data_IF_085695889168
#
_entry.id   IF_085695889168
#
_cell.length_a   1.000
_cell.length_b   1.000
_cell.length_c   1.000
_cell.angle_alpha   90.00
_cell.angle_beta   90.00
_cell.angle_gamma   90.00
#
_symmetry.space_group_name_H-M   'P 1'
#
loop_
_entity.id
_entity.type
_entity.pdbx_description
1 polymer ?
#
# COMPACT_ATOMS: atom_id res chain seq x y z
N UNK A 1 0.42 29.59 21.90
CA UNK A 1 1.84 29.49 21.51
C UNK A 1 2.51 28.05 21.52
N UNK A 2 2.35 26.69 20.76
CA UNK A 2 3.08 25.67 20.88
C UNK A 2 3.22 25.43 19.64
N UNK A 3 3.87 25.81 18.57
CA UNK A 3 4.43 25.13 17.79
C UNK A 3 5.61 24.31 17.88
N UNK A 4 5.01 22.86 18.37
CA UNK A 4 6.28 22.24 18.13
C UNK A 4 6.46 21.45 17.10
N UNK A 5 7.16 21.86 16.25
CA UNK A 5 8.05 21.83 15.00
C UNK A 5 8.22 20.28 14.57
N UNK A 6 7.59 19.90 13.48
CA UNK A 6 8.11 18.67 12.68
C UNK A 6 9.47 18.57 12.44
N UNK A 7 10.08 17.53 13.61
CA UNK A 7 11.42 17.15 13.41
C UNK A 7 11.42 15.84 12.33
N UNK A 8 12.38 16.57 11.06
CA UNK A 8 13.24 15.72 10.28
C UNK A 8 13.75 14.55 11.01
N UNK A 9 13.41 13.51 10.32
CA UNK A 9 14.25 12.38 10.87
C UNK A 9 15.58 12.40 10.25
N UNK A 10 16.79 12.03 10.85
CA UNK A 10 18.04 11.73 10.07
C UNK A 10 17.67 10.41 9.22
N UNK A 11 18.13 9.90 8.00
CA UNK A 11 18.98 8.51 7.73
C UNK A 11 19.07 7.80 8.37
N UNK A 12 19.88 7.94 8.91
CA UNK A 12 20.24 7.15 10.49
C UNK A 12 19.41 6.50 11.72
N UNK A 13 18.48 7.36 11.88
CA UNK A 13 17.13 7.33 12.63
C UNK A 13 16.19 6.52 11.75
N UNK A 14 16.11 7.01 10.78
CA UNK A 14 15.10 5.86 10.00
C UNK A 14 15.15 4.60 9.67
N UNK A 15 16.58 4.23 9.49
CA UNK A 15 17.01 2.94 9.32
C UNK A 15 17.29 2.14 10.27
N UNK A 16 17.52 2.35 11.98
CA UNK A 16 17.28 1.90 12.79
C UNK A 16 16.25 1.44 13.19
N UNK A 17 15.07 2.33 12.96
CA UNK A 17 13.92 2.70 13.44
C UNK A 17 13.04 1.36 12.34
N UNK A 18 13.57 1.06 11.42
CA UNK A 18 13.04 0.04 10.55
C UNK A 18 13.84 -1.35 11.05
N UNK A 19 15.02 -1.10 10.86
CA UNK A 19 15.10 -2.63 11.38
C UNK A 19 14.77 -2.96 12.65
N UNK A 20 14.82 -2.19 13.40
CA UNK A 20 14.50 -2.65 14.84
C UNK A 20 12.75 -3.08 14.94
N UNK A 21 11.80 -2.75 13.51
CA UNK A 21 10.66 -3.05 13.43
C UNK A 21 10.70 -4.47 12.77
N UNK A 22 11.52 -4.84 11.76
CA UNK A 22 11.14 -5.82 11.16
C UNK A 22 12.41 -7.06 12.01
N UNK A 23 12.71 -6.62 13.38
CA UNK A 23 12.91 -7.51 14.56
C UNK A 23 14.33 -8.19 14.07
N UNK A 24 14.79 -7.34 13.37
CA UNK A 24 16.72 -7.93 12.74
C UNK A 24 17.90 -7.50 13.76
N UNK A 25 18.62 -7.94 14.36
CA UNK A 25 19.64 -7.70 15.02
C UNK A 25 20.54 -7.05 13.39
N UNK A 26 21.45 -6.07 13.92
CA UNK A 26 22.97 -5.60 13.17
C UNK A 26 23.49 -6.50 12.41
N UNK A 27 23.80 -7.70 13.27
CA UNK A 27 24.29 -8.93 12.45
C UNK A 27 23.45 -9.65 11.46
N UNK A 28 22.46 -9.55 11.53
CA UNK A 28 21.01 -10.35 10.86
C UNK A 28 21.34 -9.77 9.31
N UNK A 29 21.02 -8.49 9.86
CA UNK A 29 20.59 -7.62 8.34
C UNK A 29 21.94 -7.53 7.69
N UNK A 30 23.04 -7.17 7.90
CA UNK A 30 24.34 -7.06 7.94
C UNK A 30 24.49 -8.63 7.14
N UNK A 31 24.22 -9.78 7.48
CA UNK A 31 24.96 -10.92 7.11
C UNK A 31 23.60 -11.13 5.55
N UNK A 32 22.27 -10.90 5.83
CA UNK A 32 20.89 -11.18 4.82
C UNK A 32 21.50 -9.72 3.28
N UNK A 33 22.49 -8.89 3.79
CA UNK A 33 22.93 -7.98 1.90
C UNK A 33 24.59 -7.81 2.11
N UNK A 34 25.15 -8.73 2.83
CA UNK A 34 26.35 -9.41 2.60
C UNK A 34 27.68 -8.26 3.10
N UNK A 35 27.07 -7.58 4.00
CA UNK A 35 27.91 -6.66 5.05
C UNK A 35 27.97 -7.11 6.26
N UNK A 36 28.90 -6.42 7.08
CA UNK A 36 29.07 -6.60 8.51
C UNK A 36 28.06 -5.85 9.53
N UNK A 37 27.66 -6.31 10.70
CA UNK A 37 26.79 -5.17 11.69
C UNK A 37 27.70 -4.16 11.84
N UNK A 38 28.87 -4.33 11.81
CA UNK A 38 29.66 -2.91 12.78
C UNK A 38 29.21 -1.70 11.47
N UNK A 39 29.08 -2.28 9.66
CA UNK A 39 28.62 -1.41 8.73
C UNK A 39 27.64 -0.57 9.27
N UNK A 40 26.29 -1.74 9.10
CA UNK A 40 24.83 -0.98 9.54
C UNK A 40 24.96 -0.29 10.92
N UNK A 41 25.77 -0.25 11.70
CA UNK A 41 25.72 0.34 13.30
C UNK A 41 26.55 1.45 12.66
N UNK A 42 27.03 1.62 11.81
CA UNK A 42 27.63 3.54 11.04
C UNK A 42 26.81 3.92 10.09
N UNK A 43 26.21 3.14 9.34
CA UNK A 43 25.04 3.76 8.79
C UNK A 43 24.01 4.06 9.53
N UNK A 44 23.22 3.60 10.83
CA UNK A 44 22.68 4.22 11.73
C UNK A 44 23.38 5.38 12.77
N UNK A 45 24.49 5.82 12.42
CA UNK A 45 25.15 6.60 13.78
C UNK A 45 25.63 7.61 13.17
N UNK A 46 26.64 7.57 12.03
CA UNK A 46 27.92 8.55 11.80
C UNK A 46 27.56 8.83 10.04
N UNK A 47 25.96 9.21 9.72
CA UNK A 47 25.78 9.98 8.70
C UNK A 47 26.36 9.33 6.96
N UNK A 48 26.97 7.63 7.36
CA UNK A 48 27.23 6.82 5.80
C UNK A 48 26.29 6.66 5.78
N UNK A 49 26.20 6.71 4.53
CA UNK A 49 24.98 5.68 3.52
C UNK A 49 25.58 4.49 2.82
N UNK A 50 24.58 3.53 2.82
CA UNK A 50 24.95 2.24 2.26
C UNK A 50 24.55 2.51 0.34
N UNK A 51 25.53 1.24 -0.48
CA UNK A 51 25.82 1.38 -1.78
C UNK A 51 24.24 1.66 -2.12
N UNK A 52 23.76 1.81 -3.32
CA UNK A 52 22.64 1.46 -3.91
C UNK A 52 21.76 0.65 -3.85
N UNK A 53 22.48 -0.43 -4.40
CA UNK A 53 22.25 -1.83 -4.32
C UNK A 53 21.84 -2.38 -2.62
N UNK A 54 22.92 -1.68 -1.45
CA UNK A 54 22.59 -2.35 -0.32
C UNK A 54 21.21 -1.96 0.14
N UNK A 55 21.47 -0.82 -0.13
CA UNK A 55 20.14 0.10 0.19
C UNK A 55 18.81 0.16 -0.19
N UNK A 56 18.55 -0.60 -1.40
CA UNK A 56 17.46 -1.44 -2.08
C UNK A 56 17.26 -2.97 -1.27
N UNK A 57 18.37 -3.80 -1.23
CA UNK A 57 18.12 -4.88 -0.40
C UNK A 57 17.48 -4.61 1.09
N UNK A 58 18.13 -3.90 1.85
CA UNK A 58 17.63 -3.24 3.30
C UNK A 58 16.12 -2.49 2.53
N UNK A 59 15.56 -1.91 2.22
CA UNK A 59 14.37 -1.50 2.06
C UNK A 59 13.65 -2.88 1.72
N UNK A 60 14.09 -3.78 0.62
CA UNK A 60 13.51 -4.85 0.45
C UNK A 60 13.10 -6.23 1.43
N UNK A 61 14.21 -6.42 2.53
CA UNK A 61 13.86 -7.06 3.87
C UNK A 61 13.09 -6.28 4.64
N UNK A 62 12.83 -5.48 4.78
CA UNK A 62 12.28 -4.11 6.00
C UNK A 62 10.73 -4.47 5.16
N UNK A 63 10.39 -4.18 3.95
CA UNK A 63 9.08 -4.25 3.24
C UNK A 63 8.61 -6.11 3.86
N UNK A 64 9.55 -7.14 3.63
CA UNK A 64 8.98 -8.30 3.69
C UNK A 64 8.89 -8.52 5.29
N UNK A 65 9.41 -7.68 6.26
CA UNK A 65 9.01 -7.78 7.55
C UNK A 65 8.14 -7.02 8.22
N UNK A 66 7.21 -6.04 7.06
CA UNK A 66 6.72 -5.40 6.98
C UNK A 66 6.73 -3.88 8.22
N UNK A 67 7.81 -3.94 8.10
CA UNK A 67 8.73 -2.80 8.90
C UNK A 67 8.20 -1.28 8.47
N UNK A 68 7.82 -1.48 7.21
CA UNK A 68 7.25 -0.03 6.41
C UNK A 68 6.07 -0.54 5.77
N UNK A 69 5.04 0.50 6.52
CA UNK A 69 3.52 0.41 6.15
C UNK A 69 3.35 0.81 5.16
N UNK A 70 3.40 1.61 3.79
CA UNK A 70 2.80 2.57 3.06
C UNK A 70 3.19 3.77 2.85
N UNK A 71 3.06 4.10 1.26
CA UNK A 71 3.80 5.51 0.59
C UNK A 71 4.51 6.52 1.19
N UNK A 72 3.72 6.99 2.97
CA UNK A 72 3.77 7.91 2.94
C UNK A 72 5.48 7.88 4.00
N UNK A 73 5.81 6.37 4.19
CA UNK A 73 7.46 6.24 4.62
C UNK A 73 8.51 6.58 3.19
N UNK A 74 7.83 6.01 1.60
CA UNK A 74 8.79 6.21 1.07
C UNK A 74 8.96 7.50 0.24
N UNK A 75 8.34 8.24 0.73
CA UNK A 75 8.36 9.80 0.34
C UNK A 75 9.35 10.55 1.30
N UNK A 76 9.25 9.63 2.37
CA UNK A 76 10.14 10.07 3.38
C UNK A 76 11.49 9.56 3.01
N UNK A 77 11.74 8.23 2.55
CA UNK A 77 12.63 7.54 2.15
C UNK A 77 13.25 7.84 1.16
N UNK A 78 12.38 8.87 0.43
CA UNK A 78 12.85 9.45 -0.59
C UNK A 78 13.71 11.06 -0.28
N UNK A 79 13.06 11.52 0.83
CA UNK A 79 13.76 12.60 1.54
C UNK A 79 14.89 12.66 2.44
N UNK A 80 15.39 11.38 3.11
CA UNK A 80 16.56 10.51 3.67
C UNK A 80 17.54 11.42 3.30
N UNK A 81 17.59 11.37 1.74
CA UNK A 81 19.04 12.16 1.40
C UNK A 81 18.99 13.27 1.34
N UNK A 82 19.58 13.74 2.92
CA UNK A 82 20.53 15.15 2.71
C UNK A 82 21.78 15.01 1.62
N UNK A 83 21.41 14.45 0.90
CA UNK A 83 22.91 14.85 -0.37
C UNK A 83 22.06 14.52 -1.62
N UNK A 84 21.32 15.50 -2.16
CA UNK A 84 20.36 15.45 -3.55
C UNK A 84 21.18 14.84 -4.53
N UNK A 85 22.56 14.61 -5.04
CA UNK A 85 22.90 14.23 -5.92
C UNK A 85 23.09 12.73 -5.75
N UNK A 86 23.14 11.81 -4.96
CA UNK A 86 22.98 10.24 -5.37
C UNK A 86 21.60 9.91 -4.93
N UNK A 87 20.50 11.15 -5.08
CA UNK A 87 19.05 10.28 -4.85
C UNK A 87 18.23 9.78 -6.30
N UNK A 88 18.78 10.35 -7.57
CA UNK A 88 18.61 9.47 -8.49
C UNK A 88 18.89 8.16 -8.51
N UNK A 89 20.48 7.97 -8.05
CA UNK A 89 20.88 6.52 -7.84
C UNK A 89 20.11 5.65 -6.83
N UNK A 90 19.93 5.58 -5.85
CA UNK A 90 18.93 5.57 -5.35
C UNK A 90 17.25 4.89 -5.60
N UNK A 91 16.68 5.79 -6.20
CA UNK A 91 15.44 5.75 -6.66
C UNK A 91 15.54 4.83 -8.13
N UNK A 92 17.00 4.89 -9.01
CA UNK A 92 16.96 4.00 -9.96
C UNK A 92 17.36 2.56 -9.36
N UNK A 93 17.65 2.16 -8.17
CA UNK A 93 17.49 1.26 -8.06
C UNK A 93 16.40 0.48 -7.01
N UNK A 94 15.65 1.79 -6.69
CA UNK A 94 14.36 1.26 -6.08
C UNK A 94 13.50 1.00 -7.18
N UNK A 95 13.37 1.98 -8.23
CA UNK A 95 12.25 1.63 -8.79
C UNK A 95 12.19 -0.01 -9.75
N UNK A 96 13.69 -0.45 -9.86
CA UNK A 96 13.89 -1.49 -10.71
C UNK A 96 12.86 -2.75 -10.01
N UNK A 97 13.32 -2.69 -8.54
CA UNK A 97 13.23 -3.65 -6.95
C UNK A 97 11.67 -3.39 -6.30
N UNK A 98 11.25 -2.35 -6.43
CA UNK A 98 9.92 -2.13 -5.93
C UNK A 98 8.71 -2.70 -6.46
N UNK A 99 8.98 -2.79 -8.04
CA UNK A 99 7.84 -3.62 -8.61
C UNK A 99 8.46 -5.01 -9.57
N UNK A 100 8.24 -5.75 -8.60
CA UNK A 100 7.99 -7.52 -8.82
C UNK A 100 6.34 -7.54 -9.21
N UNK A 101 5.81 -6.97 -10.48
CA UNK A 101 5.31 -7.64 -11.28
C UNK A 101 6.09 -8.59 -11.74
N UNK A 102 5.43 -9.65 -12.31
CA UNK A 102 5.80 -11.43 -11.99
C UNK A 102 6.73 -11.16 -13.12
N UNK A 103 7.88 -11.90 -13.49
CA UNK A 103 9.00 -12.02 -14.36
C UNK A 103 8.23 -11.47 -15.69
N UNK A 104 9.05 -10.32 -16.25
CA UNK A 104 9.02 -10.86 -17.69
C UNK A 104 10.42 -10.92 -18.61
N UNK A 105 10.14 -11.99 -18.89
CA UNK A 105 10.99 -12.84 -20.06
C UNK A 105 10.63 -11.74 -21.48
N UNK A 106 11.45 -11.21 -21.56
CA UNK A 106 11.50 -10.07 -22.58
C UNK A 106 10.54 -10.11 -24.10
N UNK A 107 10.18 -8.83 -23.96
CA UNK A 107 9.26 -7.78 -24.48
C UNK A 107 10.06 -7.36 -25.36
N UNK A 108 10.84 -7.64 -26.75
CA UNK A 108 11.47 -6.88 -27.94
C UNK A 108 10.24 -5.48 -27.68
N UNK A 109 11.11 -4.47 -27.74
CA UNK A 109 10.54 -3.17 -28.18
C UNK A 109 10.63 -2.87 -29.47
N UNK A 110 9.36 -3.23 -30.10
CA UNK A 110 9.31 -1.78 -31.07
C UNK A 110 7.94 -1.07 -31.22
N UNK A 111 7.94 0.30 -31.61
CA UNK A 111 7.09 1.07 -31.63
C UNK A 111 5.63 1.00 -31.96
N UNK A 112 4.92 2.03 -31.30
CA UNK A 112 3.42 1.97 -31.38
C UNK A 112 2.73 1.29 -31.87
N UNK A 113 1.51 0.48 -30.82
CA UNK A 113 0.51 0.02 -31.11
C UNK A 113 -0.50 0.07 -29.94
N UNK A 114 -1.43 0.40 -30.58
CA UNK A 114 -2.89 0.32 -29.81
C UNK A 114 -2.78 -0.73 -28.71
N UNK A 115 -3.48 -0.79 -27.41
CA UNK A 115 -3.59 -1.48 -26.04
C UNK A 115 -4.13 -2.48 -26.57
N UNK A 116 -3.96 -3.84 -27.13
CA UNK A 116 -4.56 -5.19 -27.00
C UNK A 116 -5.12 -5.48 -26.22
N UNK A 117 -6.66 -5.48 -26.61
CA UNK A 117 -7.80 -5.76 -25.60
C UNK A 117 -7.97 -7.35 -24.96
N UNK A 118 -6.89 -8.05 -25.24
CA UNK A 118 -6.63 -9.36 -24.65
C UNK A 118 -5.31 -9.56 -23.91
N UNK A 119 -5.37 -9.35 -22.36
CA UNK A 119 -4.89 -9.44 -21.47
C UNK A 119 -3.84 -10.91 -21.04
N UNK A 120 -3.90 -11.79 -21.41
CA UNK A 120 -3.43 -13.55 -21.40
C UNK A 120 -3.82 -13.68 -20.04
N UNK A 121 -3.09 -14.28 -18.80
CA UNK A 121 -3.71 -14.64 -17.56
C UNK A 121 -3.41 -13.45 -16.56
N UNK A 122 -3.42 -12.33 -17.11
CA UNK A 122 -3.56 -11.29 -16.35
C UNK A 122 -4.57 -10.80 -15.57
N UNK A 123 -5.31 -11.01 -14.56
CA UNK A 123 -6.43 -10.58 -14.03
C UNK A 123 -6.52 -8.85 -14.42
N UNK A 124 -8.21 -8.64 -14.91
CA UNK A 124 -8.69 -7.23 -15.24
C UNK A 124 -8.59 -6.87 -13.77
N UNK A 125 -8.41 -5.50 -13.85
CA UNK A 125 -8.17 -4.64 -13.04
C UNK A 125 -9.47 -3.46 -12.98
N UNK A 126 -9.95 -3.37 -11.72
CA UNK A 126 -11.40 -2.13 -12.00
C UNK A 126 -11.13 -1.05 -13.04
N UNK A 127 -9.76 -0.37 -13.25
CA UNK A 127 -9.96 0.18 -14.60
C UNK A 127 -10.13 -0.21 -15.74
N UNK A 128 -10.19 -2.12 -16.22
CA UNK A 128 -10.13 -2.45 -16.95
C UNK A 128 -11.50 -2.77 -17.40
N UNK A 129 -12.65 -2.36 -16.40
CA UNK A 129 -14.07 -2.86 -16.54
C UNK A 129 -14.32 -2.76 -18.28
N UNK A 130 -14.52 -1.25 -18.60
CA UNK A 130 -14.78 -1.09 -20.04
C UNK A 130 -14.39 -2.48 -21.08
N UNK A 131 -13.83 -3.39 -20.65
CA UNK A 131 -13.56 -4.60 -21.49
C UNK A 131 -13.55 -5.84 -20.78
N UNK A 132 -13.94 -5.47 -19.70
CA UNK A 132 -14.67 -6.67 -19.16
C UNK A 132 -16.26 -7.25 -19.65
N UNK A 133 -15.91 -8.04 -20.39
CA UNK A 133 -17.49 -8.95 -21.02
C UNK A 133 -17.87 -10.20 -20.96
N UNK A 134 -18.74 -10.45 -21.76
CA UNK A 134 -19.33 -12.40 -21.13
C UNK A 134 -19.28 -12.76 -19.93
N UNK A 135 -18.95 -12.24 -18.95
CA UNK A 135 -19.35 -12.76 -17.42
C UNK A 135 -20.37 -12.13 -16.34
N UNK A 136 -21.37 -10.97 -17.20
CA UNK A 136 -22.42 -10.27 -16.45
C UNK A 136 -23.47 -10.82 -15.62
N UNK A 137 -23.56 -12.03 -16.25
CA UNK A 137 -25.03 -12.86 -15.19
C UNK A 137 -23.74 -13.14 -14.07
N UNK A 138 -22.63 -13.72 -13.97
CA UNK A 138 -21.78 -14.02 -12.73
C UNK A 138 -21.78 -12.59 -11.68
N UNK A 139 -21.71 -11.47 -12.12
CA UNK A 139 -21.69 -10.73 -11.78
C UNK A 139 -22.74 -9.76 -10.69
N UNK A 140 -23.56 -9.96 -11.87
CA UNK A 140 -25.13 -10.09 -11.04
C UNK A 140 -25.56 -11.00 -9.78
N UNK A 141 -25.18 -12.22 -9.97
CA UNK A 141 -25.24 -13.04 -8.93
C UNK A 141 -24.50 -12.94 -7.49
N UNK A 142 -23.08 -12.88 -8.24
CA UNK A 142 -22.44 -12.12 -6.85
C UNK A 142 -22.49 -10.58 -6.00
N UNK A 143 -23.06 -10.02 -6.86
CA UNK A 143 -23.78 -8.81 -6.60
C UNK A 143 -24.80 -9.29 -5.60
N UNK A 144 -25.84 -9.80 -5.70
CA UNK A 144 -27.30 -10.52 -4.95
C UNK A 144 -26.87 -11.27 -3.51
N UNK A 145 -25.47 -12.10 -3.89
CA UNK A 145 -24.69 -12.56 -2.59
C UNK A 145 -24.41 -11.83 -1.74
N UNK A 146 -23.38 -10.87 -2.53
CA UNK A 146 -22.64 -9.90 -1.39
C UNK A 146 -23.68 -8.84 -0.16
N UNK A 147 -24.80 -8.56 -1.20
CA UNK A 147 -25.85 -8.02 -0.67
C UNK A 147 -26.81 -8.63 0.69
N UNK A 148 -26.42 -10.16 0.61
CA UNK A 148 -27.27 -11.33 1.14
C UNK A 148 -27.15 -11.49 2.26
N UNK A 149 -25.44 -11.96 1.59
CA UNK A 149 -24.96 -12.61 3.07
C UNK A 149 -22.87 -12.03 3.53
N UNK A 150 -22.81 -12.50 4.87
CA UNK A 150 -21.49 -11.83 5.37
C UNK A 150 -20.46 -12.22 5.18
N UNK A 151 -20.28 -13.35 4.03
CA UNK A 151 -19.05 -14.07 3.70
C UNK A 151 -19.89 -14.39 1.69
N UNK A 152 -19.17 -14.25 0.88
CA UNK A 152 -19.13 -14.36 -0.45
C UNK A 152 -18.06 -15.47 -0.39
N UNK A 153 -17.64 -16.79 -0.85
CA UNK A 153 -16.93 -17.28 -1.26
C UNK A 153 -16.76 -17.96 -2.91
N UNK A 154 -15.51 -17.21 -3.73
CA UNK A 154 -15.34 -17.87 -5.20
C UNK A 154 -14.31 -18.73 -5.09
N UNK A 155 -14.89 -19.48 -5.43
CA UNK A 155 -14.30 -20.88 -5.99
C UNK A 155 -13.94 -21.14 -7.61
N UNK A 156 -12.84 -21.78 -8.10
CA UNK A 156 -12.52 -22.30 -9.21
C UNK A 156 -11.38 -22.37 -9.60
N UNK A 157 -11.13 -23.31 -11.24
CA UNK A 157 -9.77 -23.57 -11.22
C UNK A 157 -8.85 -22.01 -11.47
N UNK A 158 -7.23 -22.55 -11.30
CA UNK A 158 -6.52 -21.45 -11.40
C UNK A 158 -6.53 -21.00 -12.75
N UNK A 159 -6.07 -19.07 -13.03
CA UNK A 159 -6.74 -18.43 -14.48
C UNK A 159 -7.92 -19.30 -14.68
N UNK A 160 -8.92 -19.39 -13.85
CA UNK A 160 -10.18 -19.32 -14.58
C UNK A 160 -10.79 -18.09 -14.39
N UNK A 161 -10.15 -16.58 -14.17
CA UNK A 161 -10.63 -15.04 -13.83
C UNK A 161 -11.35 -15.04 -12.92
N UNK A 162 -11.38 -15.63 -11.95
CA UNK A 162 -12.07 -15.46 -10.30
C UNK A 162 -11.32 -13.66 -10.26
N UNK A 163 -10.12 -13.53 -9.72
CA UNK A 163 -9.91 -11.87 -9.82
C UNK A 163 -10.39 -11.43 -10.28
N UNK A 164 -10.09 -11.49 -11.53
CA UNK A 164 -11.01 -10.60 -12.99
C UNK A 164 -12.32 -10.18 -12.52
N UNK A 165 -13.19 -11.09 -12.51
CA UNK A 165 -14.80 -10.97 -11.99
C UNK A 165 -14.68 -10.40 -10.93
N UNK A 166 -13.88 -9.87 -9.67
CA UNK A 166 -14.29 -9.76 -8.76
C UNK A 166 -13.24 -8.11 -9.22
N UNK A 167 -12.73 -7.78 -9.60
CA UNK A 167 -11.60 -6.60 -9.55
C UNK A 167 -12.71 -5.22 -11.15
N UNK A 168 -12.85 -6.46 -12.01
CA UNK A 168 -13.41 -5.81 -13.28
C UNK A 168 -14.74 -5.91 -13.40
N UNK A 169 -15.26 -6.43 -12.53
CA UNK A 169 -16.66 -7.07 -12.55
C UNK A 169 -17.60 -5.90 -11.30
N UNK A 170 -17.44 -7.01 -10.17
CA UNK A 170 -18.14 -6.82 -8.86
C UNK A 170 -17.76 -5.49 -8.60
N UNK A 171 -16.45 -5.01 -8.00
CA UNK A 171 -16.01 -3.99 -7.64
C UNK A 171 -16.60 -2.53 -8.11
N UNK A 172 -16.34 -2.20 -9.60
CA UNK A 172 -17.19 -1.44 -10.09
C UNK A 172 -18.46 -1.03 -10.11
N UNK A 173 -19.23 -2.43 -9.69
CA UNK A 173 -20.78 -2.57 -9.47
C UNK A 173 -21.15 -1.73 -8.48
N UNK A 174 -20.55 -2.51 -7.37
CA UNK A 174 -20.76 -2.28 -5.98
C UNK A 174 -20.41 -0.30 -5.52
N UNK A 175 -19.22 -0.20 -6.63
CA UNK A 175 -18.83 1.11 -6.49
C UNK A 175 -19.96 2.47 -7.03
N UNK A 176 -20.88 1.72 -8.20
CA UNK A 176 -21.50 2.61 -8.80
C UNK A 176 -23.06 2.49 -7.78
N UNK A 177 -22.77 1.61 -6.68
CA UNK A 177 -24.18 1.97 -5.83
C UNK A 177 -24.11 3.17 -5.13
N UNK A 178 -22.44 3.42 -5.15
CA UNK A 178 -22.70 4.64 -3.40
C UNK A 178 -22.73 4.12 -2.32
N UNK A 179 -22.93 2.69 -1.98
CA UNK A 179 -22.87 2.48 -0.10
C UNK A 179 -22.28 1.62 0.30
N UNK A 180 -20.94 0.80 -0.48
CA UNK A 180 -19.99 0.26 -0.61
C UNK A 180 -18.54 0.90 -0.33
N UNK A 181 -17.98 0.31 0.64
CA UNK A 181 -16.50 0.76 1.31
C UNK A 181 -16.18 -0.55 0.70
N UNK A 182 -14.60 -0.38 -0.17
CA UNK A 182 -14.08 -1.88 -0.50
C UNK A 182 -12.57 -1.56 0.00
N UNK A 183 -12.17 -2.87 0.18
CA UNK A 183 -10.98 -2.89 0.93
C UNK A 183 -10.56 -3.90 0.67
N UNK A 184 -8.87 -4.05 0.05
CA UNK A 184 -8.48 -5.57 -0.36
C UNK A 184 -7.13 -6.26 0.65
N UNK A 185 -7.24 -7.11 1.07
CA UNK A 185 -6.12 -7.97 2.02
C UNK A 185 -5.82 -9.17 1.25
N UNK A 186 -4.70 -9.32 1.07
CA UNK A 186 -4.11 -10.62 1.57
C UNK A 186 -3.88 -10.94 2.44
N UNK A 187 -4.33 -12.59 3.00
CA UNK A 187 -4.47 -13.01 4.49
C UNK A 187 -2.89 -13.13 4.62
N UNK A 188 -1.81 -14.18 4.06
CA UNK A 188 -1.07 -14.45 4.11
C UNK A 188 -0.52 -15.19 5.63
N UNK A 189 0.43 -14.82 6.12
CA UNK A 189 0.90 -15.37 7.66
C UNK A 189 -0.19 -14.45 8.47
N UNK A 190 -0.03 -13.49 8.48
CA UNK A 190 -1.60 -12.45 9.42
C UNK A 190 -2.37 -11.88 8.88
N UNK A 191 -3.59 -12.98 9.23
CA UNK A 191 -4.95 -13.01 8.50
C UNK A 191 -5.50 -11.65 9.66
N UNK A 192 -5.59 -11.86 10.21
CA UNK A 192 -6.55 -10.60 10.90
C UNK A 192 -5.52 -9.21 11.29
N UNK A 193 -4.33 -9.37 11.25
CA UNK A 193 -3.57 -7.36 11.00
C UNK A 193 -3.79 -6.98 9.34
N UNK A 194 -3.18 -8.34 8.75
CA UNK A 194 -4.04 -7.51 7.59
C UNK A 194 -5.26 -7.40 6.50
N UNK A 195 -6.34 -8.10 7.39
CA UNK A 195 -7.73 -7.46 7.32
C UNK A 195 -7.80 -6.02 8.05
N UNK A 196 -7.72 -5.71 9.49
CA UNK A 196 -7.02 -4.54 10.32
C UNK A 196 -6.53 -3.49 9.57
N UNK A 197 -5.55 -4.26 8.84
CA UNK A 197 -4.80 -2.54 8.34
C UNK A 197 -5.55 -2.50 6.79
N UNK A 198 -5.90 -3.51 6.05
CA UNK A 198 -7.30 -3.11 5.48
C UNK A 198 -8.79 -2.33 5.48
N UNK A 199 -9.08 -2.38 6.36
CA UNK A 199 -10.27 -1.50 7.08
C UNK A 199 -10.08 0.19 7.85
N UNK A 200 -8.28 0.07 8.27
CA UNK A 200 -8.12 1.20 9.36
C UNK A 200 -8.41 2.56 8.49
N UNK A 201 -8.10 2.73 6.63
CA UNK A 201 -8.16 4.21 6.37
C UNK A 201 -10.22 4.33 6.34
N UNK A 202 -10.79 3.16 6.62
CA UNK A 202 -12.06 4.01 5.78
C UNK A 202 -13.00 3.75 7.53
N UNK A 203 -11.99 2.78 8.76
CA UNK A 203 -12.74 3.38 9.98
C UNK A 203 -12.21 4.77 10.30
N UNK A 204 -11.40 5.29 10.42
CA UNK A 204 -10.60 6.58 10.32
C UNK A 204 -11.90 7.62 9.76
N UNK A 205 -11.87 7.21 8.32
CA UNK A 205 -12.93 8.34 7.71
C UNK A 205 -14.48 8.71 8.57
N UNK A 206 -14.64 7.23 8.66
CA UNK A 206 -16.47 7.27 9.62
C UNK A 206 -16.07 8.12 11.24
N UNK A 207 -14.56 7.88 11.95
CA UNK A 207 -14.96 8.01 13.58
C UNK A 207 -14.73 9.84 13.01
N UNK A 208 -14.23 10.52 11.83
CA UNK A 208 -13.66 11.60 11.76
C UNK A 208 -15.52 12.39 11.36
N UNK A 209 -15.96 11.93 10.40
CA UNK A 209 -17.30 11.96 10.41
C UNK A 209 -18.53 12.19 11.39
N UNK A 210 -18.48 10.96 12.38
CA UNK A 210 -19.08 11.11 13.66
C UNK A 210 -18.22 12.38 14.40
N UNK A 211 -16.99 12.22 14.96
CA UNK A 211 -16.93 13.66 15.41
C UNK A 211 -17.11 14.90 14.84
N UNK A 212 -16.80 14.91 13.79
CA UNK A 212 -17.23 16.31 13.03
C UNK A 212 -18.72 16.77 13.38
N UNK A 213 -19.46 15.81 13.36
CA UNK A 213 -21.31 15.99 13.32
C UNK A 213 -21.45 15.93 14.43
N UNK A 214 -20.95 14.80 16.07
CA UNK A 214 -21.24 15.48 17.13
C UNK A 214 -20.51 17.00 17.95
N UNK A 215 -19.59 17.03 16.65
CA UNK A 215 -19.20 19.34 17.28
C UNK A 215 -20.04 19.71 16.55
N UNK A 216 -20.62 19.69 15.66
CA UNK A 216 -21.76 20.50 14.69
C UNK A 216 -22.81 21.02 15.66
N UNK A 217 -23.48 19.45 16.34
CA UNK A 217 -24.35 19.79 17.79
C UNK A 217 -24.42 20.02 18.49
N UNK A 218 -22.89 19.61 19.38
CA UNK A 218 -22.45 20.68 20.27
C UNK A 218 -22.68 22.05 20.19
N UNK A 219 -22.61 22.94 18.37
CA UNK A 219 -22.14 24.12 18.40
C UNK A 219 -23.22 24.86 18.12
N UNK A 220 -24.78 23.75 17.97
CA UNK A 220 -25.70 24.61 17.61
C UNK A 220 -26.34 23.88 18.96
N UNK A 221 -26.34 23.46 19.87
CA UNK A 221 -26.71 23.49 21.29
C UNK A 221 -26.27 24.57 21.92
N UNK A 222 -25.12 25.15 21.91
CA UNK A 222 -24.19 26.25 22.51
C UNK A 222 -24.91 27.54 22.09
N UNK A 223 -24.87 27.69 20.68
CA UNK A 223 -25.59 28.98 20.09
C UNK A 223 -27.00 28.96 20.49
N UNK A 224 -28.06 27.66 20.49
CA UNK A 224 -29.31 28.16 21.09
C UNK A 224 -29.16 28.39 22.71
N UNK A 225 -28.43 27.83 23.22
CA UNK A 225 -28.06 28.09 24.74
C UNK A 225 -27.42 29.44 25.02
N UNK A 226 -27.19 29.97 24.23
CA UNK A 226 -26.57 31.73 24.38
C UNK A 226 -27.67 32.61 23.94
N UNK A 227 -28.65 32.00 23.12
CA UNK A 227 -29.73 32.97 22.90
C UNK A 227 -29.81 34.02 21.63
N UNK A 228 -28.46 33.35 20.64
CA UNK A 228 -27.86 34.32 20.09
C UNK A 228 -28.96 34.19 18.78
N UNK A 229 -29.74 34.47 17.92
CA UNK A 229 -30.75 33.96 16.37
C UNK A 229 -30.37 35.48 15.64
#
# INVERSE_FOLDING_TARGET
MDEQTDQGHSFGDLFYRYRRRAGLSRRALGEAIGYSGALIQDWEREGKYPLPQAFADSIRIFLEHEAIACYSDAEALANLAEKPDRRQEYLDVLQPTWFVAPPEESVNTDTQSKPCPYRGLIAFREADAPFFFGREIYVQQLQKAVADQALTVIEGASGSGKSSVVYAGIIPALRRQGCWQIAACRPAQEPFSSLAFALLPHLQEKIKDELERAAEHHLLLTSWLRGER
#
